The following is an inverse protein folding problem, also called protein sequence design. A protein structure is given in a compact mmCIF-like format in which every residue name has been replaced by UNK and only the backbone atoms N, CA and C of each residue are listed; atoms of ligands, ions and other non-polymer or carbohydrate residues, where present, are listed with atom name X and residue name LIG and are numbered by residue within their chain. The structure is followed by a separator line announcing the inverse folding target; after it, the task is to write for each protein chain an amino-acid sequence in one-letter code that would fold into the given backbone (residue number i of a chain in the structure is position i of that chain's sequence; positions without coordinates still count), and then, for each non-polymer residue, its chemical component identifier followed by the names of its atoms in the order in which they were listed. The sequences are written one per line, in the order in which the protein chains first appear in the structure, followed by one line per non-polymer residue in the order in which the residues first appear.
data_IF_500419084770
#
_entry.id   IF_500419084770
#
_cell.length_a   1.000
_cell.length_b   1.000
_cell.length_c   1.000
_cell.angle_alpha   90.00
_cell.angle_beta   90.00
_cell.angle_gamma   90.00
#
_symmetry.space_group_name_H-M   'P 1'
#
loop_
_entity.id
_entity.type
_entity.pdbx_description
1 polymer ?
#
# COMPACT_ATOMS: atom_id res chain seq x y z
N UNK A 1 20.01 8.70 -6.57
CA UNK A 1 19.39 9.64 -7.94
C UNK A 1 17.55 8.78 -7.43
N UNK A 2 17.26 7.67 -8.26
CA UNK A 2 15.80 7.41 -7.90
C UNK A 2 15.40 7.10 -6.27
N UNK A 3 16.29 6.87 -5.71
CA UNK A 3 15.91 6.90 -4.22
C UNK A 3 15.74 7.85 -3.59
N UNK A 4 16.95 8.76 -3.67
CA UNK A 4 16.72 10.13 -2.86
C UNK A 4 15.38 10.85 -3.99
N UNK A 5 15.20 10.45 -5.08
CA UNK A 5 13.90 11.72 -5.50
C UNK A 5 12.31 10.77 -4.81
N UNK A 6 12.47 9.57 -4.30
CA UNK A 6 11.15 8.81 -3.97
C UNK A 6 11.03 9.47 -2.55
N UNK A 7 12.20 9.35 -2.17
CA UNK A 7 12.16 10.00 -0.60
C UNK A 7 11.82 11.50 -0.39
N UNK A 8 12.38 12.60 -1.09
CA UNK A 8 12.33 13.73 -1.66
C UNK A 8 10.63 13.89 -1.42
N UNK A 9 10.51 13.06 -2.51
CA UNK A 9 9.20 13.42 -2.71
C UNK A 9 7.95 13.15 -1.64
N UNK A 10 8.42 11.61 -1.06
CA UNK A 10 7.52 11.35 -0.12
C UNK A 10 7.48 12.17 1.36
N UNK A 11 8.52 12.82 1.76
CA UNK A 11 9.00 13.76 2.86
C UNK A 11 7.88 15.33 2.69
N UNK A 12 7.98 15.50 1.42
CA UNK A 12 7.88 16.78 1.06
C UNK A 12 6.27 16.73 1.24
N UNK A 13 5.89 16.09 0.68
CA UNK A 13 4.22 15.42 0.82
C UNK A 13 3.81 15.48 2.15
N UNK A 14 4.49 14.83 2.98
CA UNK A 14 4.09 14.58 4.50
C UNK A 14 4.19 16.54 5.29
N UNK A 15 5.34 17.09 4.55
CA UNK A 15 5.36 18.52 5.00
C UNK A 15 4.20 19.28 4.63
N UNK A 16 4.12 19.01 3.69
CA UNK A 16 3.02 20.39 2.97
C UNK A 16 1.24 19.75 3.06
N UNK A 17 1.61 18.76 3.55
CA UNK A 17 -0.09 17.82 3.91
C UNK A 17 -0.62 17.53 5.40
N UNK A 18 1.02 18.11 5.92
CA UNK A 18 0.87 17.83 7.56
C UNK A 18 -0.51 18.09 7.95
N UNK A 19 -1.61 19.28 7.90
CA UNK A 19 -2.62 19.36 8.50
C UNK A 19 -3.30 18.60 7.91
N UNK A 20 -3.70 17.76 7.01
CA UNK A 20 -4.50 16.52 6.89
C UNK A 20 -4.33 15.59 7.96
N UNK A 21 -2.93 15.37 7.75
CA UNK A 21 -2.76 13.93 8.72
C UNK A 21 -3.35 14.14 10.11
N UNK A 22 -2.89 15.34 10.30
CA UNK A 22 -3.43 15.47 12.00
C UNK A 22 -4.93 15.84 12.23
N UNK A 23 -5.49 16.17 10.94
CA UNK A 23 -7.02 15.69 11.27
C UNK A 23 -7.50 14.71 11.09
N UNK A 24 -6.74 13.19 10.33
CA UNK A 24 -7.20 11.91 10.11
C UNK A 24 -6.89 11.37 11.66
N UNK A 25 -6.06 11.83 12.21
CA UNK A 25 -5.80 11.23 13.79
C UNK A 25 -6.95 11.99 14.64
N UNK A 26 -7.23 13.07 14.37
CA UNK A 26 -8.34 13.71 15.20
C UNK A 26 -9.69 13.17 14.86
N UNK A 27 -9.67 13.08 13.66
CA UNK A 27 -11.55 12.37 13.18
C UNK A 27 -11.54 10.78 13.60
N UNK A 28 -10.39 10.07 14.26
CA UNK A 28 -10.02 8.76 14.59
C UNK A 28 -9.95 7.62 13.33
N UNK A 29 -9.55 8.35 12.63
CA UNK A 29 -9.05 7.60 11.50
C UNK A 29 -8.07 6.28 11.44
N UNK A 30 -6.78 6.72 12.62
CA UNK A 30 -6.01 6.16 12.83
C UNK A 30 -6.99 4.68 13.36
N UNK A 31 -6.64 3.52 13.02
CA UNK A 31 -7.06 2.63 14.16
C UNK A 31 -6.51 0.84 13.66
N UNK A 32 -6.79 -0.16 14.75
CA UNK A 32 -6.31 -1.43 14.26
C UNK A 32 -7.01 -1.76 12.97
N UNK A 33 -5.88 -1.83 12.25
CA UNK A 33 -6.58 -2.70 11.05
C UNK A 33 -6.07 -4.22 10.46
N UNK A 34 -5.70 -4.86 9.15
CA UNK A 34 -5.78 -5.87 8.96
C UNK A 34 -4.10 -5.78 8.72
N UNK A 35 -3.30 -4.33 8.56
CA UNK A 35 -2.03 -4.26 8.68
C UNK A 35 -0.88 -4.85 7.04
N UNK A 36 -2.10 -5.83 6.73
CA UNK A 36 -1.61 -6.89 5.18
C UNK A 36 -2.28 -7.08 4.45
N UNK A 37 -3.51 -6.11 4.25
CA UNK A 37 -4.40 -6.19 3.46
C UNK A 37 -4.57 -5.83 1.80
N UNK A 38 -3.91 -7.04 1.26
CA UNK A 38 -3.98 -7.27 -0.10
C UNK A 38 -4.37 -8.55 -1.03
N UNK A 39 -4.58 -8.04 -2.04
CA UNK A 39 -5.50 -9.04 -2.83
C UNK A 39 -5.46 -10.29 -2.68
N UNK A 40 -4.48 -10.81 -2.24
CA UNK A 40 -3.93 -12.32 -2.18
C UNK A 40 -3.56 -12.63 -0.54
N UNK A 41 -4.74 -11.90 -0.02
CA UNK A 41 -4.94 -11.92 1.55
C UNK A 41 -6.75 -12.18 1.36
N UNK A 42 -7.14 -12.26 0.33
CA UNK A 42 -8.53 -11.99 0.28
C UNK A 42 -9.11 -13.32 -0.37
N UNK A 43 -9.88 -13.97 -0.39
CA UNK A 43 -10.81 -15.13 -0.85
C UNK A 43 -12.31 -14.64 -1.45
N UNK A 44 -12.74 -14.80 -2.17
CA UNK A 44 -14.48 -14.55 -2.60
C UNK A 44 -14.97 -15.80 -3.49
N UNK A 45 -16.39 -16.16 -2.35
CA UNK A 45 -16.93 -17.45 -2.68
C UNK A 45 -18.07 -16.89 -3.29
N UNK A 46 -19.29 -17.21 -3.58
CA UNK A 46 -20.11 -16.99 -4.58
C UNK A 46 -20.85 -16.03 -3.25
N UNK A 47 -20.94 -16.61 -1.86
CA UNK A 47 -21.91 -16.17 -1.12
C UNK A 47 -21.02 -15.04 -0.18
N UNK A 48 -19.57 -14.94 0.01
CA UNK A 48 -18.90 -14.31 1.32
C UNK A 48 -17.64 -14.04 0.36
N UNK A 49 -16.91 -13.37 1.26
CA UNK A 49 -15.67 -12.73 1.06
C UNK A 49 -15.04 -13.31 2.41
N UNK A 50 -13.66 -13.44 2.49
CA UNK A 50 -12.93 -13.82 3.67
C UNK A 50 -11.74 -12.72 3.30
N UNK A 51 -11.28 -12.19 4.20
CA UNK A 51 -10.19 -11.46 4.37
C UNK A 51 -9.30 -12.49 5.72
N UNK A 52 -8.38 -12.67 5.54
CA UNK A 52 -7.39 -13.63 5.99
C UNK A 52 -5.92 -13.05 6.37
N UNK A 53 -5.24 -13.50 7.15
CA UNK A 53 -4.24 -13.33 7.45
C UNK A 53 -3.59 -11.44 8.28
N UNK A 54 -4.28 -11.55 9.05
CA UNK A 54 -4.24 -9.92 9.55
C UNK A 54 -3.34 -10.08 10.91
N UNK A 55 -2.11 -8.87 10.46
CA UNK A 55 -1.37 -9.00 11.95
C UNK A 55 -1.56 -8.48 12.91
N UNK A 56 -1.85 -9.68 13.79
CA UNK A 56 -2.28 -9.51 15.09
C UNK A 56 -0.90 -9.46 16.32
N UNK A 57 0.06 -9.91 15.67
CA UNK A 57 1.31 -10.03 16.87
C UNK A 57 1.69 -8.51 17.18
N UNK A 58 2.06 -7.79 16.15
CA UNK A 58 2.49 -6.45 16.52
C UNK A 58 1.37 -4.74 15.65
N UNK A 59 0.83 -4.21 17.17
CA UNK A 59 0.36 -3.08 17.01
C UNK A 59 0.99 -1.74 16.08
N UNK A 60 2.02 -2.27 15.74
CA UNK A 60 3.19 -1.03 14.72
C UNK A 60 2.94 -1.70 13.30
N UNK A 61 2.10 -2.23 12.99
CA UNK A 61 2.06 -3.35 11.93
C UNK A 61 0.47 -2.95 11.31
N UNK A 62 -0.43 -3.05 12.64
CA UNK A 62 -1.59 -2.84 12.17
C UNK A 62 -2.39 -1.48 12.64
N UNK A 63 -1.83 -1.23 13.38
CA UNK A 63 -2.17 0.19 14.02
C UNK A 63 -1.99 1.34 12.70
N UNK A 64 -2.66 1.69 11.65
CA UNK A 64 -2.51 3.23 10.93
C UNK A 64 -3.62 3.52 10.26
N UNK A 65 -3.31 4.36 9.33
CA UNK A 65 -4.35 5.52 9.11
C UNK A 65 -5.24 4.23 7.92
N UNK A 66 -6.67 4.13 7.99
CA UNK A 66 -7.42 3.36 7.33
C UNK A 66 -7.25 3.99 5.76
N UNK A 67 -6.88 5.05 5.32
CA UNK A 67 -6.81 5.53 3.87
C UNK A 67 -5.34 4.54 3.79
N UNK A 68 -4.63 3.69 4.44
CA UNK A 68 -2.97 3.52 4.26
C UNK A 68 -3.50 2.13 4.21
N UNK A 69 -4.73 1.42 4.78
CA UNK A 69 -5.11 0.15 4.60
C UNK A 69 -5.84 0.04 2.88
N UNK A 70 -6.48 0.81 3.03
CA UNK A 70 -7.23 1.14 1.72
C UNK A 70 -6.20 1.43 0.35
N UNK A 71 -5.16 2.08 0.27
CA UNK A 71 -4.14 2.10 -0.36
C UNK A 71 -3.55 1.08 -1.02
N UNK A 72 -3.31 0.14 0.42
CA UNK A 72 -2.36 -0.76 -0.13
C UNK A 72 -3.46 -2.11 -0.91
N UNK A 73 -4.29 -1.91 -0.86
CA UNK A 73 -5.13 -3.34 -1.78
C UNK A 73 -5.55 -2.17 -3.08
N UNK A 74 -5.58 -0.94 -3.15
CA UNK A 74 -5.51 -0.16 -4.35
C UNK A 74 -4.45 -0.18 -5.11
N UNK A 75 -3.48 -0.33 -4.28
CA UNK A 75 -2.11 -0.40 -5.54
C UNK A 75 -2.07 -1.57 -5.82
N UNK A 76 -2.41 -2.58 -4.78
CA UNK A 76 -2.03 -4.09 -5.40
C UNK A 76 -3.02 -4.60 -6.86
N UNK A 77 -4.32 -3.97 -6.60
CA UNK A 77 -4.86 -4.15 -7.55
C UNK A 77 -4.33 -3.93 -9.04
N UNK A 78 -3.64 -2.38 -9.40
CA UNK A 78 -3.23 -1.84 -9.86
C UNK A 78 -1.81 -2.26 -10.40
N UNK A 79 -0.98 -2.56 -9.56
CA UNK A 79 0.07 -3.56 -10.20
C UNK A 79 -0.34 -5.12 -10.60
N UNK A 80 -1.25 -5.32 -10.05
CA UNK A 80 -1.92 -6.29 -10.82
C UNK A 80 -2.84 -6.42 -12.36
N UNK A 81 -2.59 -5.22 -12.67
CA UNK A 81 -3.12 -4.91 -14.28
C UNK A 81 -4.66 -4.62 -13.64
N UNK A 82 -5.25 -4.17 -12.62
CA UNK A 82 -7.11 -4.21 -12.35
C UNK A 82 -7.37 -2.38 -12.01
N UNK A 83 -6.73 -1.94 -12.51
CA UNK A 83 -6.99 0.04 -11.96
C UNK A 83 -8.44 -0.11 -12.10
N UNK A 84 -9.32 -0.82 -13.18
CA UNK A 84 -10.65 -1.13 -12.98
C UNK A 84 -11.39 -1.28 -11.28
N UNK A 85 -10.75 -2.44 -10.98
CA UNK A 85 -10.82 -2.52 -9.50
C UNK A 85 -10.33 -1.44 -8.59
N UNK A 86 -9.67 -0.57 -8.94
CA UNK A 86 -8.74 0.13 -7.68
C UNK A 86 -9.78 1.33 -7.45
N UNK A 87 -10.40 1.43 -9.12
CA UNK A 87 -11.49 2.87 -8.73
C UNK A 87 -12.66 2.20 -8.36
N UNK A 88 -13.40 1.33 -8.69
CA UNK A 88 -14.73 0.58 -8.42
C UNK A 88 -14.14 0.73 -6.70
N UNK A 89 -13.32 -0.13 -6.34
CA UNK A 89 -13.04 -0.37 -5.02
C UNK A 89 -13.12 1.23 -3.45
N UNK A 90 -11.68 1.94 -4.29
CA UNK A 90 -11.77 3.51 -4.05
C UNK A 90 -12.97 4.41 -3.70
N UNK A 91 -13.63 4.44 -4.89
CA UNK A 91 -14.86 5.02 -4.46
C UNK A 91 -16.21 4.66 -4.22
N UNK A 92 -16.21 3.07 -4.04
CA UNK A 92 -17.53 2.37 -3.22
C UNK A 92 -17.06 3.13 -1.40
N UNK A 93 -15.66 2.49 -1.24
CA UNK A 93 -15.06 2.45 0.16
C UNK A 93 -15.34 4.12 0.47
N UNK A 94 -15.19 5.15 -0.45
CA UNK A 94 -14.80 6.83 0.09
C UNK A 94 -16.45 7.09 0.26
N UNK A 95 -17.25 6.54 -0.92
CA UNK A 95 -19.30 6.53 -0.69
C UNK A 95 -19.75 6.04 0.71
N UNK A 96 -19.16 4.79 1.36
CA UNK A 96 -19.61 3.54 2.07
C UNK A 96 -19.82 4.58 3.32
N UNK A 97 -18.22 5.04 3.36
CA UNK A 97 -16.89 5.52 4.94
C UNK A 97 -17.97 7.16 4.88
N UNK A 98 -17.79 7.48 3.78
CA UNK A 98 -17.95 9.09 3.84
C UNK A 98 -16.29 9.96 4.18
N UNK A 99 -15.81 8.87 3.59
CA UNK A 99 -14.18 9.56 4.03
C UNK A 99 -13.84 10.30 2.57
N UNK A 100 -13.88 11.38 2.31
CA UNK A 100 -13.41 12.24 1.08
C UNK A 100 -12.16 12.33 1.47
N UNK A 101 -11.71 12.56 2.62
CA UNK A 101 -10.06 12.96 3.21
C UNK A 101 -8.87 12.02 2.66
N UNK A 102 -9.50 10.76 2.34
CA UNK A 102 -8.96 9.51 2.18
C UNK A 102 -8.47 9.67 0.26
N UNK A 103 -8.82 10.46 -0.24
CA UNK A 103 -8.68 10.36 -1.89
C UNK A 103 -7.31 11.58 -1.51
N UNK A 104 -7.24 12.83 -1.10
CA UNK A 104 -6.00 12.91 -0.64
C UNK A 104 -4.34 12.59 -0.28
N UNK A 105 -4.84 11.46 0.07
CA UNK A 105 -3.67 10.91 1.02
C UNK A 105 -3.69 9.60 0.25
N UNK A 106 -4.44 8.86 -1.31
CA UNK A 106 -4.15 7.97 -1.52
C UNK A 106 -3.09 7.51 -2.37
N UNK A 107 -2.51 8.52 -3.31
CA UNK A 107 -1.27 8.36 -3.99
C UNK A 107 -0.18 8.17 -3.07
N UNK A 108 -0.02 9.23 -2.32
CA UNK A 108 1.26 8.86 -1.10
C UNK A 108 1.31 7.36 -0.48
N UNK A 109 -0.22 7.17 -0.07
CA UNK A 109 0.25 5.63 0.72
C UNK A 109 0.30 4.37 -0.47
N UNK A 110 -0.33 4.78 -2.00
CA UNK A 110 -0.10 3.42 -2.65
C UNK A 110 1.57 3.64 -3.04
N UNK A 111 2.12 4.79 -3.32
CA UNK A 111 3.79 5.23 -3.12
C UNK A 111 4.16 4.61 -1.85
N UNK A 112 3.76 4.70 -0.96
CA UNK A 112 4.83 3.99 0.76
C UNK A 112 4.45 2.58 0.57
N UNK A 113 3.51 2.26 0.24
CA UNK A 113 3.13 0.82 0.42
C UNK A 113 3.85 0.06 -0.76
N UNK A 114 4.01 0.51 -2.40
CA UNK A 114 4.93 -0.08 -2.84
C UNK A 114 6.12 -0.15 -3.18
N UNK A 115 6.69 0.87 -2.15
CA UNK A 115 8.01 0.69 -1.85
C UNK A 115 8.49 -0.59 -0.47
N UNK A 116 7.37 -0.29 0.49
CA UNK A 116 7.40 -1.34 1.25
C UNK A 116 7.34 -2.63 0.39
N UNK A 117 6.73 -3.38 -0.56
CA UNK A 117 6.44 -4.39 -1.11
C UNK A 117 8.10 -4.15 -1.60
N UNK A 118 8.40 -3.27 -2.33
CA UNK A 118 9.68 -3.46 -2.97
C UNK A 118 10.77 -3.77 -1.76
N UNK A 119 10.67 -3.42 -0.26
CA UNK A 119 11.58 -4.01 0.62
C UNK A 119 11.70 -4.85 0.70
N UNK A 120 10.36 -5.60 1.34
CA UNK A 120 10.08 -6.87 1.57
C UNK A 120 10.33 -7.92 0.49
N UNK A 121 10.05 -7.87 -0.73
CA UNK A 121 10.48 -8.52 -1.91
C UNK A 121 12.24 -8.70 -1.91
N UNK A 122 12.74 -7.58 -1.50
CA UNK A 122 14.64 -7.84 -1.56
C UNK A 122 14.52 -8.50 -0.44
N UNK A 123 14.24 -8.59 0.61
CA UNK A 123 14.31 -9.32 1.82
C UNK A 123 14.70 -11.33 1.24
N UNK A 124 14.07 -11.47 0.33
CA UNK A 124 13.55 -12.54 -0.36
C UNK A 124 15.60 -13.01 -1.19
N UNK A 125 15.51 -11.87 -1.51
CA UNK A 125 17.36 -12.19 -2.10
C UNK A 125 18.50 -12.05 -1.54
N UNK A 126 18.33 -11.91 -0.06
CA UNK A 126 19.49 -12.38 0.69
C UNK A 126 19.31 -14.26 1.43
N UNK A 127 17.88 -14.97 1.19
CA UNK A 127 18.29 -15.64 1.66
C UNK A 127 19.38 -17.08 0.91
N UNK A 128 19.65 -17.64 1.61
CA UNK A 128 20.79 -18.78 1.04
C UNK A 128 21.05 -19.40 0.33
N UNK A 129 20.01 -20.21 -0.34
CA UNK A 129 19.02 -21.11 -0.81
C UNK A 129 18.16 -20.73 -1.89
N UNK A 130 18.06 -19.64 -2.63
CA UNK A 130 17.38 -19.77 -4.30
C UNK A 130 18.10 -20.41 -4.98
N UNK A 131 16.98 -20.79 -5.46
CA UNK A 131 17.58 -20.84 -7.42
C UNK A 131 17.96 -20.07 -8.12
N UNK A 132 18.47 -20.37 -9.38
CA UNK A 132 18.57 -18.99 -9.79
C UNK A 132 17.44 -18.06 -10.85
N UNK A 133 16.44 -19.25 -10.78
CA UNK A 133 14.76 -18.76 -11.33
C UNK A 133 14.03 -18.09 -10.37
N UNK A 134 14.51 -18.49 -8.90
CA UNK A 134 13.70 -17.98 -7.72
C UNK A 134 14.27 -16.30 -7.54
N UNK A 135 15.91 -16.68 -7.56
CA UNK A 135 16.29 -15.13 -7.38
C UNK A 135 16.08 -14.19 -8.58
N UNK A 136 15.66 -14.70 -9.81
CA UNK A 136 15.86 -13.67 -10.85
C UNK A 136 14.74 -13.27 -11.16
N UNK A 137 12.99 -13.95 -10.31
CA UNK A 137 12.10 -13.73 -10.08
C UNK A 137 11.38 -12.69 -9.18
N UNK A 138 12.71 -12.94 -7.44
CA UNK A 138 12.59 -12.15 -6.70
C UNK A 138 13.09 -10.57 -7.12
N UNK A 139 14.06 -10.69 -7.47
CA UNK A 139 15.18 -9.40 -8.50
C UNK A 139 13.88 -8.51 -9.56
N UNK A 140 13.03 -9.23 -9.93
CA UNK A 140 11.99 -8.69 -11.44
C UNK A 140 10.77 -7.80 -10.28
N UNK A 141 10.35 -8.53 -9.11
CA UNK A 141 9.10 -8.38 -8.50
C UNK A 141 9.60 -7.64 -7.67
N UNK A 142 11.22 -7.18 -6.63
CA UNK A 142 11.50 -6.07 -6.09
C UNK A 142 11.52 -4.90 -6.85
N UNK A 143 12.18 -5.16 -8.43
CA UNK A 143 11.76 -4.04 -9.38
C UNK A 143 10.98 -3.39 -9.54
N UNK A 144 9.89 -4.30 -10.11
CA UNK A 144 8.61 -3.50 -10.66
C UNK A 144 7.51 -2.53 -9.41
N UNK A 145 8.26 -3.58 -8.55
CA UNK A 145 6.82 -2.35 -7.07
C UNK A 145 8.29 -1.28 -6.32
N UNK A 146 8.95 -1.34 -6.81
CA UNK A 146 10.13 -0.02 -7.06
C UNK A 146 9.64 0.98 -7.85
N UNK A 147 9.47 0.88 -9.33
CA UNK A 147 9.33 1.45 -10.51
C UNK A 147 7.97 1.91 -9.86
N UNK A 148 6.79 1.30 -9.34
CA UNK A 148 5.47 1.74 -9.44
C UNK A 148 5.34 2.79 -8.04
N UNK A 149 6.73 2.05 -7.05
CA UNK A 149 6.69 3.71 -5.85
C UNK A 149 7.34 5.31 -6.91
N UNK A 150 8.45 5.30 -7.84
CA UNK A 150 8.24 5.96 -7.98
C UNK A 150 7.35 6.36 -9.36
N UNK A 151 6.50 5.57 -9.56
CA UNK A 151 5.38 6.57 -10.52
C UNK A 151 4.62 7.19 -9.59
N UNK A 152 4.18 6.82 -9.01
CA UNK A 152 3.47 7.45 -7.67
C UNK A 152 3.71 8.77 -7.46
N UNK A 153 5.39 8.52 -6.71
CA UNK A 153 6.23 9.73 -6.37
C UNK A 153 5.97 10.25 -7.18
N UNK A 154 6.23 10.55 -8.70
CA UNK A 154 5.69 11.64 -9.68
C UNK A 154 4.57 12.09 -9.29
N UNK A 155 3.69 11.60 -8.74
CA UNK A 155 2.13 12.44 -8.37
C UNK A 155 1.93 12.94 -7.06
N UNK A 156 2.86 13.12 -6.72
CA UNK A 156 3.18 13.56 -5.09
C UNK A 156 3.54 14.96 -5.33
#
# INVERSE_FOLDING_TARGET
EEFDFLENAILKFMIENKALFDMRVKDGRVRECHGDCHSGNIFILSDKIYIFDAIEFNKAFSCSDVAAEVAFLAMDLEFNDRADLKEAFTNKYVKESEDGGLLGLLAFYMCYRAYVRAKVSSFRLAEANLTDEEKSSAEKLTTDYFKLALLYAREL
#
